data_IF_250100784199
#
_entry.id   IF_250100784199
#
_cell.length_a   1.000
_cell.length_b   1.000
_cell.length_c   1.000
_cell.angle_alpha   90.00
_cell.angle_beta   90.00
_cell.angle_gamma   90.00
#
_symmetry.space_group_name_H-M   'P 1'
#
loop_
_entity.id
_entity.type
_entity.pdbx_description
1 polymer ?
#
# COMPACT_ATOMS: atom_id res chain seq x y z
N UNK A 1 -16.08 28.34 0.62
CA UNK A 1 -14.96 27.85 0.75
C UNK A 1 -14.36 27.97 0.48
N UNK A 2 -13.64 28.60 0.42
CA UNK A 2 -12.76 29.15 -0.40
C UNK A 2 -11.96 27.93 0.41
N UNK A 3 -11.14 27.19 -0.65
CA UNK A 3 -10.17 26.32 -0.76
C UNK A 3 -9.21 27.32 -0.18
N UNK A 4 -8.82 27.18 0.58
CA UNK A 4 -7.83 27.74 0.85
C UNK A 4 -6.55 27.36 0.18
N UNK A 5 -5.50 27.72 -0.20
CA UNK A 5 -4.73 27.37 -1.02
C UNK A 5 -3.04 27.56 0.05
N UNK A 6 -2.48 26.75 0.40
CA UNK A 6 -1.01 26.94 0.93
C UNK A 6 -0.14 28.20 0.69
N UNK A 7 0.02 28.80 1.46
CA UNK A 7 1.08 30.13 1.19
C UNK A 7 2.36 29.03 0.12
N UNK A 8 3.34 30.18 -0.29
CA UNK A 8 4.68 29.76 -0.96
C UNK A 8 5.62 29.30 -0.03
N UNK A 9 5.59 29.60 1.62
CA UNK A 9 5.78 29.10 2.49
C UNK A 9 5.76 27.78 3.19
N UNK A 10 4.22 28.20 3.23
CA UNK A 10 3.86 26.86 3.67
C UNK A 10 3.92 25.55 2.66
N UNK A 11 3.95 25.74 1.53
CA UNK A 11 4.19 24.61 0.39
C UNK A 11 5.73 24.15 0.72
N UNK A 12 6.57 25.47 0.74
CA UNK A 12 8.00 25.09 1.03
C UNK A 12 8.47 24.09 2.09
N UNK A 13 7.51 24.16 3.32
CA UNK A 13 7.55 23.50 4.41
C UNK A 13 6.97 22.33 4.10
N UNK A 14 5.68 21.95 3.41
CA UNK A 14 5.51 20.86 3.30
C UNK A 14 6.41 19.79 2.17
N UNK A 15 6.95 20.65 1.52
CA UNK A 15 8.12 19.98 0.23
C UNK A 15 9.13 19.37 1.42
N UNK A 16 9.98 20.63 2.58
CA UNK A 16 11.07 20.50 3.13
C UNK A 16 10.53 19.02 3.92
N UNK A 17 9.14 18.76 4.53
CA UNK A 17 8.67 17.80 5.49
C UNK A 17 8.44 16.20 5.00
N UNK A 18 8.24 16.42 3.06
CA UNK A 18 8.33 15.39 2.72
C UNK A 18 9.82 14.67 2.34
N UNK A 19 10.68 15.60 1.56
CA UNK A 19 12.14 15.27 1.42
C UNK A 19 12.65 14.50 2.80
N UNK A 20 12.23 15.10 4.03
CA UNK A 20 13.14 14.38 4.94
C UNK A 20 12.42 12.80 5.56
N UNK A 21 11.59 12.45 5.14
CA UNK A 21 10.66 11.40 5.02
C UNK A 21 11.58 9.60 4.22
N UNK A 22 11.87 8.96 4.85
CA UNK A 22 12.19 7.69 4.40
C UNK A 22 11.55 7.75 3.40
N UNK A 23 11.42 7.01 2.04
CA UNK A 23 10.43 6.13 1.20
C UNK A 23 10.06 5.30 1.68
N UNK A 24 10.75 4.50 2.22
CA UNK A 24 10.36 3.30 2.91
C UNK A 24 9.47 3.44 4.13
N UNK A 25 9.49 4.15 4.75
CA UNK A 25 8.43 4.69 5.77
C UNK A 25 6.91 4.91 5.30
N UNK A 26 7.27 5.42 4.38
CA UNK A 26 5.90 5.59 3.70
C UNK A 26 5.27 4.66 2.61
N UNK A 27 6.55 3.50 2.26
CA UNK A 27 5.88 2.48 1.80
C UNK A 27 5.37 1.42 2.60
N UNK A 28 5.95 1.73 3.94
CA UNK A 28 5.11 0.42 4.64
C UNK A 28 3.70 0.77 4.89
N UNK A 29 3.52 2.26 5.10
CA UNK A 29 2.08 2.37 5.14
C UNK A 29 1.23 2.19 4.41
N UNK A 30 1.79 2.23 2.77
CA UNK A 30 1.06 2.32 2.00
C UNK A 30 0.68 0.79 1.85
N UNK A 31 1.61 -0.15 1.95
CA UNK A 31 2.05 -1.52 1.71
C UNK A 31 0.47 -2.15 2.79
N UNK A 32 0.87 -1.23 4.09
CA UNK A 32 -0.15 -2.22 5.11
C UNK A 32 -1.72 -1.89 4.79
N UNK A 33 -2.14 -0.70 4.08
CA UNK A 33 -3.60 -0.13 3.39
C UNK A 33 -3.66 -1.16 2.63
N UNK A 34 -3.07 -1.03 1.67
CA UNK A 34 -2.77 -1.90 0.38
C UNK A 34 -3.52 -3.45 0.20
N UNK A 35 -2.84 -3.76 1.51
CA UNK A 35 -2.96 -5.30 2.51
C UNK A 35 -4.15 -5.57 2.77
N UNK A 36 -5.02 -4.47 4.02
CA UNK A 36 -6.30 -4.48 4.05
C UNK A 36 -7.46 -4.38 3.47
N UNK A 37 -7.31 -2.89 2.23
CA UNK A 37 -8.18 -3.25 1.47
C UNK A 37 -7.99 -4.64 0.17
N UNK A 38 -6.81 -5.29 -0.14
CA UNK A 38 -7.25 -6.21 -0.94
C UNK A 38 -8.16 -7.55 0.03
N UNK A 39 -7.53 -7.55 1.25
CA UNK A 39 -8.31 -8.38 2.04
C UNK A 39 -9.72 -8.55 1.84
N UNK A 40 -10.03 -7.35 2.12
CA UNK A 40 -11.91 -6.75 2.32
C UNK A 40 -12.61 -6.74 0.71
N UNK A 41 -11.92 -6.47 -0.13
CA UNK A 41 -11.87 -6.70 -1.70
C UNK A 41 -12.54 -8.64 -1.97
N UNK A 42 -11.19 -9.27 -1.58
CA UNK A 42 -11.30 -10.69 -1.41
C UNK A 42 -12.72 -11.19 -0.48
N UNK A 43 -12.96 -10.09 0.29
CA UNK A 43 -13.85 -10.95 1.45
C UNK A 43 -15.91 -10.54 0.65
N UNK A 44 -15.31 -9.51 0.04
CA UNK A 44 -16.81 -9.10 -0.80
C UNK A 44 -16.61 -9.63 -2.55
N UNK A 45 -15.61 -10.55 -2.75
CA UNK A 45 -15.84 -10.98 -3.82
C UNK A 45 -15.48 -10.59 -5.01
N UNK A 46 -15.10 -9.16 -5.04
CA UNK A 46 -14.64 -8.22 -5.92
C UNK A 46 -13.52 -8.79 -6.60
N UNK A 47 -13.09 -9.56 -7.36
CA UNK A 47 -11.80 -9.93 -7.42
C UNK A 47 -11.08 -9.66 -8.17
N UNK A 48 -11.66 -8.56 -9.52
CA UNK A 48 -10.50 -7.73 -10.07
C UNK A 48 -10.02 -6.89 -9.05
N UNK A 49 -10.92 -5.95 -8.25
CA UNK A 49 -9.72 -4.85 -7.39
C UNK A 49 -8.92 -5.79 -6.69
N UNK A 50 -9.16 -6.95 -5.83
CA UNK A 50 -8.45 -8.14 -5.35
C UNK A 50 -6.67 -8.26 -6.09
N UNK A 51 -7.61 -8.35 -7.44
CA UNK A 51 -6.05 -9.08 -8.17
C UNK A 51 -5.13 -7.83 -8.58
N UNK A 52 -5.83 -6.20 -8.53
CA UNK A 52 -5.01 -5.00 -8.40
C UNK A 52 -4.05 -4.78 -7.53
N UNK A 53 -5.08 -5.21 -6.07
CA UNK A 53 -4.38 -4.95 -5.09
C UNK A 53 -2.96 -5.93 -4.95
N UNK A 54 -3.16 -7.60 -4.85
CA UNK A 54 -1.97 -8.17 -5.29
C UNK A 54 -0.87 -8.25 -6.16
N UNK A 55 -1.09 -7.50 -7.01
CA UNK A 55 -0.07 -6.97 -8.08
C UNK A 55 0.62 -5.77 -7.58
N UNK A 56 -0.11 -4.66 -7.20
CA UNK A 56 0.71 -4.04 -5.85
C UNK A 56 1.54 -3.48 -5.40
N UNK A 57 1.01 -5.19 -4.41
CA UNK A 57 1.80 -5.74 -3.59
C UNK A 57 3.06 -6.27 -3.90
N UNK A 58 2.70 -7.27 -4.50
CA UNK A 58 3.76 -7.97 -5.24
C UNK A 58 4.92 -6.88 -5.48
N UNK A 59 4.76 -5.37 -6.44
CA UNK A 59 5.71 -4.84 -6.64
C UNK A 59 6.32 -3.92 -5.57
N UNK A 60 5.47 -4.08 -4.27
CA UNK A 60 6.27 -3.30 -3.17
C UNK A 60 7.11 -4.23 -2.54
N UNK A 61 7.06 -5.47 -2.61
CA UNK A 61 7.73 -6.03 -1.63
C UNK A 61 9.26 -6.32 -1.65
N UNK A 62 9.66 -5.93 -2.88
CA UNK A 62 11.39 -5.55 -2.99
C UNK A 62 11.58 -4.58 -2.81
N UNK A 63 10.84 -3.81 -2.45
CA UNK A 63 11.44 -2.18 -1.48
C UNK A 63 11.55 -2.07 -0.56
N UNK A 64 11.20 -3.49 0.13
CA UNK A 64 10.78 -3.46 1.65
C UNK A 64 11.45 -4.28 2.04
N UNK A 65 12.49 -4.18 3.29
CA UNK A 65 13.23 -5.10 4.17
C UNK A 65 12.81 -5.50 5.40
N UNK A 66 13.57 -6.79 6.46
CA UNK A 66 13.72 -6.50 7.61
C UNK A 66 12.52 -6.91 7.48
N UNK A 67 12.22 -7.59 8.94
CA UNK A 67 10.47 -8.20 9.40
C UNK A 67 9.93 -7.75 8.84
N UNK A 68 9.46 -6.23 8.36
CA UNK A 68 7.63 -5.92 7.89
C UNK A 68 8.03 -6.55 6.47
N UNK A 69 9.00 -6.74 5.48
CA UNK A 69 9.13 -7.02 4.26
C UNK A 69 8.85 -8.69 3.68
N UNK A 70 9.66 -9.13 4.92
CA UNK A 70 9.33 -10.47 5.08
C UNK A 70 7.41 -10.50 5.22
N UNK A 71 7.38 -10.44 6.89
CA UNK A 71 5.62 -10.39 6.79
C UNK A 71 5.01 -10.00 6.18
N UNK A 72 5.14 -9.09 5.09
CA UNK A 72 4.71 -8.41 4.53
C UNK A 72 4.38 -9.43 2.64
N UNK A 73 5.71 -10.18 2.53
CA UNK A 73 5.82 -11.04 1.87
C UNK A 73 4.88 -12.51 2.02
N UNK A 74 4.86 -12.84 3.37
CA UNK A 74 3.97 -13.76 4.10
C UNK A 74 2.70 -13.66 3.49
N UNK A 75 1.97 -12.08 3.94
CA UNK A 75 0.63 -11.92 3.87
C UNK A 75 0.30 -12.31 2.33
N UNK A 76 1.30 -11.55 1.28
CA UNK A 76 1.25 -11.47 -0.20
C UNK A 76 0.60 -13.30 -0.70
N UNK A 77 1.42 -14.30 -0.22
CA UNK A 77 1.48 -15.25 -0.57
C UNK A 77 -0.24 -15.87 0.42
N UNK A 78 -0.43 -15.58 1.23
CA UNK A 78 -1.57 -16.14 1.98
C UNK A 78 -3.12 -15.18 0.61
N UNK A 79 -2.63 -14.13 0.36
CA UNK A 79 -3.63 -13.42 -0.35
C UNK A 79 -3.57 -13.64 -1.64
N UNK A 80 -2.78 -14.31 -2.43
CA UNK A 80 -2.32 -15.22 -3.70
C UNK A 80 -3.38 -16.37 -3.22
N UNK A 81 -3.30 -17.02 -2.45
CA UNK A 81 -3.85 -18.15 -2.09
C UNK A 81 -5.58 -17.84 -2.09
N UNK A 82 -5.47 -17.14 -1.44
CA UNK A 82 -7.48 -16.79 -1.07
C UNK A 82 -7.78 -16.65 -2.46
N UNK A 83 -6.91 -15.79 -3.00
CA UNK A 83 -7.61 -15.14 -4.37
C UNK A 83 -8.09 -16.21 -5.46
N UNK A 84 -6.78 -17.24 -5.86
CA UNK A 84 -6.89 -18.48 -6.57
C UNK A 84 -8.25 -19.08 -5.67
N UNK A 85 -8.09 -19.77 -4.95
CA UNK A 85 -9.49 -20.28 -4.05
C UNK A 85 -10.99 -19.98 -4.35
N UNK A 86 -10.86 -18.62 -4.30
CA UNK A 86 -12.12 -17.29 -5.16
C UNK A 86 -12.59 -17.73 -5.98
N UNK A 87 -11.32 -17.89 -6.85
CA UNK A 87 -11.22 -17.59 -8.45
C UNK A 87 -11.64 -18.67 -9.04
N UNK A 88 -11.73 -19.82 -8.32
CA UNK A 88 -11.48 -21.23 -8.99
C UNK A 88 -13.07 -22.18 -8.94
#
# INVERSE_FOLDING_TARGET
>A
MAEEMPTPEELEALQQQLASLAIEDFLVSAASTIASLTFAKLERGDLAEAKKGIDALASLVPHLGGDFGRDLSAALTNLQVAYATAAS
#
